data_IF_529045740777
#
_entry.id   IF_529045740777
#
_cell.length_a   1.000
_cell.length_b   1.000
_cell.length_c   1.000
_cell.angle_alpha   90.00
_cell.angle_beta   90.00
_cell.angle_gamma   90.00
#
_symmetry.space_group_name_H-M   'P 1'
#
loop_
_entity.id
_entity.type
_entity.pdbx_description
1 polymer ?
#
# COMPACT_ATOMS: atom_id res chain seq x y z
N UNK A 1 -9.13 -3.98 26.24
CA UNK A 1 -10.42 -5.00 25.67
C UNK A 1 -10.53 -4.94 24.39
N UNK A 2 -10.36 -6.47 23.54
CA UNK A 2 -10.05 -6.18 22.32
C UNK A 2 -11.17 -6.29 21.66
N UNK A 3 -12.05 -5.47 21.01
CA UNK A 3 -13.26 -5.71 20.21
C UNK A 3 -12.58 -6.52 19.02
N UNK A 4 -13.13 -7.91 18.83
CA UNK A 4 -13.51 -8.64 17.76
C UNK A 4 -14.46 -7.76 16.94
N UNK A 5 -13.77 -7.24 15.84
CA UNK A 5 -14.52 -6.54 14.50
C UNK A 5 -14.57 -8.49 13.78
N UNK A 6 -15.85 -8.86 14.25
CA UNK A 6 -16.32 -9.80 13.06
C UNK A 6 -16.56 -9.41 11.87
N UNK A 7 -15.23 -10.08 10.99
CA UNK A 7 -14.77 -9.07 9.69
C UNK A 7 -15.85 -9.91 8.81
N UNK A 8 -17.22 -9.08 8.67
CA UNK A 8 -18.62 -9.85 7.78
C UNK A 8 -17.62 -9.35 6.51
N UNK A 9 -17.04 -10.45 6.01
CA UNK A 9 -16.87 -10.33 4.80
C UNK A 9 -18.10 -11.55 3.82
N UNK A 10 -19.11 -10.62 4.12
CA UNK A 10 -19.93 -11.26 3.33
C UNK A 10 -19.90 -11.27 1.58
N UNK A 11 -19.39 -11.85 1.11
CA UNK A 11 -19.47 -11.79 -0.32
C UNK A 11 -20.68 -13.22 -0.91
N UNK A 12 -21.15 -12.96 -1.56
CA UNK A 12 -22.59 -14.35 -2.26
C UNK A 12 -21.85 -14.84 -3.37
N UNK A 13 -20.95 -15.77 -2.49
CA UNK A 13 -20.33 -17.40 -3.71
C UNK A 13 -21.29 -17.81 -4.26
N UNK A 14 -22.21 -17.61 -4.60
CA UNK A 14 -23.20 -17.74 -5.76
C UNK A 14 -23.24 -16.59 -6.74
N UNK A 15 -22.98 -15.76 -6.67
CA UNK A 15 -22.92 -14.39 -7.30
C UNK A 15 -21.35 -14.65 -8.33
N UNK A 16 -20.76 -15.20 -7.47
CA UNK A 16 -19.01 -15.72 -8.16
C UNK A 16 -19.79 -16.23 -9.89
N UNK A 17 -18.86 -15.93 -10.67
CA UNK A 17 -18.64 -16.15 -12.00
C UNK A 17 -17.05 -16.91 -11.98
N UNK A 18 -16.94 -18.56 -12.52
CA UNK A 18 -15.83 -18.59 -12.42
C UNK A 18 -15.57 -19.08 -13.81
N UNK A 19 -14.60 -19.09 -14.38
CA UNK A 19 -14.32 -19.71 -15.63
C UNK A 19 -14.34 -20.98 -15.88
N UNK A 20 -14.41 -21.87 -17.26
CA UNK A 20 -14.23 -22.76 -17.28
C UNK A 20 -13.55 -24.22 -16.99
N UNK A 21 -12.59 -23.55 -15.80
CA UNK A 21 -11.76 -24.62 -15.21
C UNK A 21 -11.86 -24.15 -13.23
N UNK A 22 -13.82 -23.22 -12.92
CA UNK A 22 -13.49 -23.05 -11.93
C UNK A 22 -13.07 -22.15 -11.16
N UNK A 23 -12.66 -21.20 -12.07
CA UNK A 23 -11.49 -20.65 -11.16
C UNK A 23 -11.76 -19.07 -11.43
N UNK A 24 -11.42 -18.37 -10.61
CA UNK A 24 -11.85 -16.33 -10.62
C UNK A 24 -10.60 -15.84 -10.39
N UNK A 25 -9.84 -15.01 -11.25
CA UNK A 25 -9.00 -13.94 -10.86
C UNK A 25 -9.09 -13.57 -9.50
N UNK A 26 -8.24 -13.16 -8.41
CA UNK A 26 -8.46 -11.90 -7.17
C UNK A 26 -6.83 -11.58 -7.22
N UNK A 27 -7.27 -10.05 -7.28
CA UNK A 27 -6.64 -9.40 -7.06
C UNK A 27 -6.36 -8.85 -5.73
N UNK A 28 -4.92 -8.87 -4.67
CA UNK A 28 -4.52 -8.49 -3.79
C UNK A 28 -4.07 -7.34 -3.60
N UNK A 29 -4.84 -6.48 -2.94
CA UNK A 29 -4.41 -4.98 -2.61
C UNK A 29 -3.71 -4.45 -1.27
N UNK A 30 -2.47 -3.95 -1.39
CA UNK A 30 -2.67 -3.30 0.40
C UNK A 30 -3.85 -2.03 0.67
N UNK A 31 -4.50 -2.65 1.67
CA UNK A 31 -5.47 -1.42 2.88
C UNK A 31 -5.24 -0.20 3.27
N UNK A 32 -3.96 0.19 3.31
CA UNK A 32 -3.46 1.61 3.44
C UNK A 32 -3.07 2.17 2.36
N UNK A 33 -2.36 1.96 1.31
CA UNK A 33 -1.93 2.55 -0.09
C UNK A 33 -2.63 2.79 -1.53
N UNK A 34 -3.34 1.41 -1.53
CA UNK A 34 -3.86 0.44 -2.64
C UNK A 34 -2.94 0.15 -3.05
N UNK A 35 -1.56 -0.41 -3.46
CA UNK A 35 -1.06 -0.67 -3.95
C UNK A 35 -1.47 -2.29 -4.39
N UNK A 36 -1.34 -2.65 -5.65
CA UNK A 36 -1.54 -3.98 -5.94
C UNK A 36 -0.46 -4.68 -6.05
N UNK A 37 -0.83 -5.54 -5.15
CA UNK A 37 0.73 -6.35 -4.52
C UNK A 37 0.83 -7.90 -5.73
N UNK A 38 -0.28 -8.56 -5.50
CA UNK A 38 -0.22 -9.88 -6.79
C UNK A 38 -2.09 -10.25 -7.33
N UNK A 39 -1.96 -10.65 -8.14
CA UNK A 39 -2.63 -11.52 -8.84
C UNK A 39 -2.67 -13.37 -8.37
N UNK A 40 -3.63 -13.78 -7.84
CA UNK A 40 -3.45 -15.26 -7.96
C UNK A 40 -5.08 -15.73 -8.54
N UNK A 41 -5.41 -17.28 -8.44
CA UNK A 41 -6.92 -17.48 -8.49
C UNK A 41 -7.25 -18.36 -7.39
N UNK A 42 -8.44 -18.01 -7.34
CA UNK A 42 -9.59 -18.72 -6.42
C UNK A 42 -10.29 -19.73 -7.19
N UNK A 43 -10.45 -20.54 -6.37
CA UNK A 43 -11.52 -21.61 -6.42
C UNK A 43 -13.02 -21.16 -5.55
N UNK A 44 -13.65 -22.09 -5.61
CA UNK A 44 -15.00 -21.58 -4.68
C UNK A 44 -14.20 -22.00 -3.12
N UNK A 45 -13.57 -23.49 -3.17
CA UNK A 45 -13.34 -23.64 -1.89
C UNK A 45 -11.98 -22.77 -1.35
N UNK A 46 -11.27 -22.02 -1.87
CA UNK A 46 -10.07 -21.22 -1.80
C UNK A 46 -10.96 -19.71 -1.02
N UNK A 47 -12.03 -18.85 -1.79
CA UNK A 47 -12.69 -18.24 -1.73
C UNK A 47 -13.72 -18.54 0.09
N UNK A 48 -14.10 -19.58 0.07
CA UNK A 48 -14.63 -19.84 1.24
C UNK A 48 -13.89 -20.16 2.28
N UNK A 49 -12.78 -20.55 2.02
CA UNK A 49 -11.45 -20.49 3.26
C UNK A 49 -11.08 -19.01 3.48
N UNK A 50 -11.07 -18.39 2.33
CA UNK A 50 -10.80 -17.33 2.54
C UNK A 50 -11.79 -16.39 3.57
N UNK A 51 -12.89 -16.68 3.14
CA UNK A 51 -13.86 -15.72 4.01
C UNK A 51 -14.23 -16.28 5.37
N UNK A 52 -13.93 -17.41 5.54
CA UNK A 52 -13.79 -18.41 7.14
C UNK A 52 -12.73 -17.69 7.88
N UNK A 53 -11.81 -18.02 7.89
CA UNK A 53 -10.31 -17.59 7.60
C UNK A 53 -9.94 -16.37 8.54
N UNK A 54 -10.47 -15.08 7.52
CA UNK A 54 -9.99 -13.72 7.23
C UNK A 54 -8.79 -13.79 6.87
N UNK A 55 -8.43 -14.82 6.36
CA UNK A 55 -6.45 -14.65 5.93
C UNK A 55 -6.74 -15.44 4.21
N UNK A 56 -5.80 -15.00 3.39
CA UNK A 56 -5.78 -15.54 2.07
C UNK A 56 -5.70 -16.97 1.68
N UNK A 57 -7.06 -17.43 1.45
CA UNK A 57 -5.99 -18.89 0.50
C UNK A 57 -6.51 -18.57 -1.24
N UNK A 58 -5.84 -19.13 -2.06
CA UNK A 58 -5.90 -19.49 -3.32
C UNK A 58 -5.47 -20.84 -3.89
N UNK A 59 -6.06 -20.76 -4.89
CA UNK A 59 -5.65 -22.00 -6.05
C UNK A 59 -4.29 -21.96 -6.88
N UNK A 60 -3.59 -22.96 -6.56
CA UNK A 60 -2.05 -23.08 -7.00
C UNK A 60 -2.80 -24.07 -8.71
N UNK A 61 -2.60 -23.44 -9.70
CA UNK A 61 -2.99 -23.73 -11.00
C UNK A 61 -1.77 -24.71 -11.67
N UNK A 62 -0.48 -24.17 -10.71
CA UNK A 62 0.57 -25.66 -11.36
C UNK A 62 0.67 -27.00 -10.31
N UNK A 63 0.56 -26.63 -9.11
CA UNK A 63 0.23 -28.13 -8.14
C UNK A 63 -1.32 -28.57 -7.90
N UNK A 64 -1.90 -27.70 -8.45
CA UNK A 64 -3.78 -28.49 -8.29
C UNK A 64 -4.35 -28.58 -6.83
N UNK A 65 -3.70 -27.54 -5.71
CA UNK A 65 -4.06 -27.47 -5.00
C UNK A 65 -4.37 -25.82 -4.24
N UNK A 66 -4.75 -26.04 -2.89
CA UNK A 66 -5.00 -25.24 -1.93
C UNK A 66 -3.83 -24.66 -1.61
N UNK A 67 -3.64 -23.30 -1.61
CA UNK A 67 -2.28 -22.19 -0.98
C UNK A 67 -3.12 -21.16 -0.23
N UNK A 68 -2.50 -21.39 1.15
CA UNK A 68 -2.09 -20.88 1.93
C UNK A 68 -1.42 -19.54 2.04
N UNK A 69 -1.52 -18.56 1.55
CA UNK A 69 -0.58 -17.38 1.06
C UNK A 69 0.16 -17.17 2.73
N UNK A 70 1.84 -17.26 2.60
CA UNK A 70 2.35 -16.77 3.80
C UNK A 70 2.25 -18.12 4.55
N UNK A 71 1.41 -19.19 4.66
CA UNK A 71 2.00 -20.15 5.74
C UNK A 71 3.39 -21.12 5.88
N UNK A 72 4.34 -20.57 4.93
CA UNK A 72 5.78 -20.93 4.90
C UNK A 72 6.69 -20.01 5.13
N UNK A 73 6.21 -18.78 4.48
CA UNK A 73 7.25 -17.66 4.65
C UNK A 73 6.77 -17.03 5.96
N UNK A 74 5.85 -17.13 6.45
CA UNK A 74 4.84 -15.83 7.64
C UNK A 74 4.56 -14.90 6.87
N UNK A 75 4.81 -14.44 5.87
CA UNK A 75 4.41 -13.27 5.09
C UNK A 75 2.43 -13.39 4.52
N UNK A 76 1.76 -13.33 5.87
CA UNK A 76 0.22 -13.87 5.64
C UNK A 76 -0.34 -12.40 5.02
N UNK A 77 -1.54 -13.06 4.58
CA UNK A 77 -2.44 -11.98 4.10
C UNK A 77 -3.67 -11.58 4.70
N UNK A 78 -3.85 -10.66 5.81
CA UNK A 78 -5.15 -10.70 6.74
C UNK A 78 -6.11 -9.92 5.58
N UNK A 79 -7.26 -10.20 4.90
CA UNK A 79 -8.28 -9.35 4.79
C UNK A 79 -9.41 -8.52 5.45
N UNK A 80 -9.07 -7.58 4.83
CA UNK A 80 -9.62 -6.21 5.64
C UNK A 80 -11.11 -5.71 4.92
N UNK A 81 -10.84 -6.23 3.35
CA UNK A 81 -12.40 -6.46 2.57
C UNK A 81 -12.15 -6.99 1.26
N UNK A 82 -13.41 -7.78 0.59
CA UNK A 82 -13.35 -8.33 -0.25
C UNK A 82 -14.96 -8.05 -1.27
N UNK A 83 -14.25 -7.66 -2.51
CA UNK A 83 -15.36 -6.99 -3.45
C UNK A 83 -15.57 -8.07 -4.57
N UNK A 84 -16.05 -7.83 -5.63
CA UNK A 84 -16.14 -8.54 -6.60
C UNK A 84 -16.29 -7.27 -7.88
N UNK A 85 -16.03 -7.69 -9.26
CA UNK A 85 -16.30 -6.58 -10.46
C UNK A 85 -18.04 -6.76 -10.20
N UNK A 86 -18.27 -5.82 -11.85
CA UNK A 86 -19.59 -5.60 -11.92
C UNK A 86 -20.43 -7.00 -12.88
N UNK A 87 -19.61 -7.80 -13.26
CA UNK A 87 -19.96 -8.92 -13.90
C UNK A 87 -19.38 -10.08 -13.21
N UNK A 88 -19.02 -9.76 -12.08
CA UNK A 88 -18.71 -11.13 -10.93
C UNK A 88 -17.67 -12.04 -11.40
N UNK A 89 -16.60 -11.83 -12.44
CA UNK A 89 -15.87 -12.65 -12.62
C UNK A 89 -14.26 -12.27 -12.24
N UNK A 90 -14.46 -11.47 -11.52
CA UNK A 90 -13.12 -11.10 -10.75
C UNK A 90 -13.15 -10.42 -9.72
N UNK A 91 -12.51 -11.02 -8.58
CA UNK A 91 -12.11 -10.33 -7.02
C UNK A 91 -11.29 -9.55 -6.52
N UNK A 92 -11.54 -8.67 -5.99
CA UNK A 92 -10.45 -7.40 -5.10
C UNK A 92 -10.72 -7.90 -3.56
N UNK A 93 -9.63 -7.85 -3.19
CA UNK A 93 -9.33 -8.60 -1.96
C UNK A 93 -8.21 -7.62 -1.68
N UNK A 94 -8.78 -6.45 -0.41
CA UNK A 94 -7.91 -5.83 0.41
C UNK A 94 -7.49 -6.35 1.38
N UNK A 95 -6.23 -6.05 1.77
CA UNK A 95 -4.92 -6.87 2.57
C UNK A 95 -4.61 -6.21 3.56
N UNK A 96 -4.38 -6.84 4.69
CA UNK A 96 -3.28 -5.90 5.41
C UNK A 96 -1.82 -7.52 4.93
N UNK A 97 -0.67 -6.88 4.28
CA UNK A 97 0.76 -7.83 3.68
C UNK A 97 1.20 -7.72 5.42
N UNK A 98 1.48 -9.04 5.99
CA UNK A 98 2.49 -8.85 7.11
C UNK A 98 3.93 -9.25 6.61
N UNK A 99 4.79 -8.11 7.41
CA UNK A 99 5.84 -8.44 6.79
C UNK A 99 6.33 -7.70 5.70
N UNK A 100 4.96 -6.52 4.73
CA UNK A 100 5.52 -6.18 3.73
C UNK A 100 6.16 -6.78 2.47
N UNK A 101 5.93 -8.00 2.32
CA UNK A 101 6.35 -8.61 0.89
C UNK A 101 5.49 -9.75 0.64
N UNK A 102 5.18 -9.53 -0.55
CA UNK A 102 3.82 -10.40 -1.07
C UNK A 102 4.48 -11.18 -2.03
N UNK A 103 6.06 -10.66 -2.99
CA UNK A 103 6.49 -11.72 -3.49
C UNK A 103 7.62 -12.66 -3.17
N UNK A 104 7.28 -13.97 -3.59
CA UNK A 104 8.19 -14.68 -3.18
C UNK A 104 9.77 -14.56 -3.71
N UNK A 105 10.18 -13.24 -4.37
CA UNK A 105 11.75 -12.96 -4.81
C UNK A 105 12.01 -12.42 -3.49
N UNK A 106 10.98 -11.77 -2.42
CA UNK A 106 11.58 -10.70 -1.61
C UNK A 106 10.58 -9.48 -1.90
N UNK A 107 10.12 -9.14 -2.86
CA UNK A 107 9.53 -7.93 -3.27
C UNK A 107 8.19 -7.55 -2.27
N UNK A 108 7.84 -6.17 -2.21
CA UNK A 108 6.69 -5.91 -1.56
C UNK A 108 5.69 -6.31 -2.96
N UNK A 109 5.80 -5.92 -3.80
CA UNK A 109 4.68 -6.82 -4.90
C UNK A 109 5.40 -7.86 -6.07
N UNK A 110 4.26 -8.25 -6.55
CA UNK A 110 4.79 -9.19 -7.93
C UNK A 110 4.78 -8.20 -9.23
N UNK A 111 4.16 -7.18 -9.06
CA UNK A 111 4.60 -6.20 -10.15
C UNK A 111 5.66 -5.36 -10.07
N UNK A 112 7.15 -5.66 -9.75
CA UNK A 112 7.91 -5.01 -9.62
C UNK A 112 8.68 -5.01 -10.62
N UNK A 113 8.67 -5.44 -12.41
CA UNK A 113 9.23 -5.64 -13.04
C UNK A 113 8.80 -4.58 -14.57
N UNK A 114 9.45 -4.04 -15.37
CA UNK A 114 9.55 -2.56 -16.54
C UNK A 114 10.37 -3.31 -16.98
N UNK A 115 10.05 -3.54 -18.13
CA UNK A 115 10.57 -4.09 -19.33
C UNK A 115 11.91 -4.65 -18.87
N UNK A 116 12.21 -5.39 -18.13
CA UNK A 116 13.27 -6.52 -17.78
C UNK A 116 14.20 -5.88 -16.83
N UNK A 117 13.68 -4.51 -16.40
CA UNK A 117 14.40 -3.93 -14.88
C UNK A 117 13.80 -4.11 -13.70
N UNK A 118 13.93 -3.64 -12.29
CA UNK A 118 13.51 -4.18 -11.26
C UNK A 118 12.80 -2.23 -11.04
N UNK A 119 11.73 -1.99 -10.81
CA UNK A 119 10.66 -0.84 -10.53
C UNK A 119 10.06 -1.25 -9.70
N UNK A 120 10.33 -0.08 -8.53
CA UNK A 120 9.21 0.38 -7.58
C UNK A 120 7.48 -0.28 -7.89
N UNK A 121 7.26 -0.54 -6.97
CA UNK A 121 5.59 -1.22 -7.75
C UNK A 121 4.97 0.03 -7.85
N UNK A 122 3.33 0.43 -8.61
CA UNK A 122 2.91 1.64 -8.09
C UNK A 122 2.16 1.72 -7.14
N UNK A 123 2.86 2.54 -6.32
CA UNK A 123 1.95 2.99 -4.95
C UNK A 123 1.27 4.45 -5.23
N UNK A 124 0.80 4.52 -4.48
CA UNK A 124 0.02 6.09 -4.03
C UNK A 124 1.80 7.08 -4.21
N UNK A 125 1.38 8.45 -5.06
CA UNK A 125 2.63 8.84 -4.96
C UNK A 125 3.29 9.12 -3.67
N UNK A 126 2.80 9.69 -2.26
CA UNK A 126 3.05 9.79 -1.62
C UNK A 126 3.95 8.98 -0.46
N UNK A 127 3.99 7.18 -0.99
CA UNK A 127 4.32 5.92 -0.31
C UNK A 127 5.60 6.09 -1.52
N UNK A 128 5.51 6.39 -2.71
CA UNK A 128 6.71 6.36 -3.70
C UNK A 128 7.85 7.26 -3.16
N UNK A 129 7.20 8.78 -2.97
CA UNK A 129 8.38 9.58 -2.62
C UNK A 129 8.48 9.67 -1.15
N UNK A 130 7.94 8.68 -0.46
CA UNK A 130 8.76 8.68 0.98
C UNK A 130 9.57 7.43 1.20
N UNK A 131 9.39 6.66 0.13
CA UNK A 131 10.02 5.13 -0.05
C UNK A 131 11.49 5.81 -1.01
N UNK A 132 11.60 6.72 -1.73
CA UNK A 132 12.72 7.46 -2.31
C UNK A 132 13.87 8.10 -1.31
N UNK A 133 12.63 8.87 0.16
CA UNK A 133 13.46 9.55 0.64
C UNK A 133 14.11 8.43 1.91
N UNK A 134 13.77 7.52 2.58
CA UNK A 134 14.14 6.18 2.77
C UNK A 134 15.45 5.85 2.45
N UNK A 135 15.34 5.86 0.88
CA UNK A 135 16.53 4.64 0.00
C UNK A 135 17.72 6.28 0.45
N UNK A 136 17.46 7.09 0.25
CA UNK A 136 18.65 8.38 0.39
C UNK A 136 19.10 8.41 1.48
N UNK A 137 18.36 8.08 2.62
CA UNK A 137 18.53 7.81 4.17
C UNK A 137 19.90 6.74 4.32
N UNK A 138 19.48 5.97 3.53
CA UNK A 138 20.27 4.47 4.07
C UNK A 138 21.52 4.37 3.11
N UNK A 139 21.18 5.03 1.95
CA UNK A 139 21.95 4.97 0.40
C UNK A 139 22.45 6.22 0.05
N UNK A 140 22.85 7.27 0.76
CA UNK A 140 23.28 9.09 0.25
C UNK A 140 23.89 8.92 -0.95
N UNK A 141 23.55 10.23 -1.60
CA UNK A 141 24.38 10.62 -2.55
C UNK A 141 24.07 12.01 -2.01
N UNK A 142 25.77 12.46 -3.15
CA UNK A 142 26.04 13.97 -2.95
C UNK A 142 25.35 14.78 -3.22
N UNK A 143 24.67 14.42 -4.71
CA UNK A 143 24.09 15.56 -5.32
C UNK A 143 22.32 15.84 -5.15
N UNK A 144 21.87 15.08 -3.90
CA UNK A 144 20.60 14.72 -3.51
C UNK A 144 20.24 15.95 -2.85
N UNK A 145 19.25 16.77 -2.94
CA UNK A 145 19.03 17.91 -1.82
C UNK A 145 18.27 17.42 -0.52
N UNK A 146 17.54 16.02 -0.62
CA UNK A 146 17.27 15.40 0.14
C UNK A 146 18.33 15.00 1.38
N UNK A 147 19.34 13.96 0.82
CA UNK A 147 20.74 14.03 1.66
C UNK A 147 21.15 14.80 2.33
N UNK A 148 21.43 16.00 1.96
CA UNK A 148 21.41 17.64 2.07
C UNK A 148 20.91 17.96 3.56
N UNK A 149 19.65 17.76 3.46
CA UNK A 149 18.62 18.06 4.51
C UNK A 149 18.38 17.48 5.69
N UNK A 150 18.64 16.02 5.35
CA UNK A 150 18.56 15.13 6.17
C UNK A 150 20.17 15.20 7.15
N UNK A 151 21.22 15.16 6.52
CA UNK A 151 22.13 15.68 7.32
C UNK A 151 22.86 17.03 7.59
N UNK A 152 21.95 17.98 7.71
CA UNK A 152 21.70 19.37 8.04
C UNK A 152 20.61 18.78 8.96
N UNK A 153 20.04 17.72 9.68
CA UNK A 153 19.56 17.81 10.85
C UNK A 153 17.76 18.26 11.02
N UNK A 154 17.38 17.96 12.65
CA UNK A 154 15.84 18.15 12.36
C UNK A 154 15.59 20.07 12.31
N UNK A 155 16.30 20.65 13.12
CA UNK A 155 16.09 22.07 13.09
C UNK A 155 15.93 22.87 11.46
N UNK A 156 16.65 22.02 10.71
CA UNK A 156 16.35 22.81 8.86
C UNK A 156 15.41 22.18 8.75
N UNK A 157 15.10 21.23 8.99
CA UNK A 157 13.80 20.11 8.31
C UNK A 157 12.78 20.61 8.85
N UNK A 158 12.98 20.98 10.30
CA UNK A 158 11.00 21.67 10.75
C UNK A 158 10.89 23.31 10.65
N UNK A 159 12.46 24.08 10.12
CA UNK A 159 12.48 25.46 9.52
C UNK A 159 11.80 25.29 8.01
N UNK A 160 11.92 24.04 7.31
CA UNK A 160 11.57 24.51 5.98
C UNK A 160 9.86 23.95 6.42
N UNK A 161 9.51 23.13 6.93
CA UNK A 161 7.89 22.46 6.72
C UNK A 161 7.47 24.08 7.67
N UNK A 162 7.43 25.08 8.36
CA UNK A 162 7.63 26.30 8.86
C UNK A 162 7.39 27.31 7.89
N UNK A 163 8.02 27.49 7.01
CA UNK A 163 8.58 28.08 5.52
C UNK A 163 7.34 27.82 4.71
N UNK A 164 6.88 26.16 4.15
CA UNK A 164 5.84 25.62 3.23
C UNK A 164 4.98 26.15 3.34
N UNK A 165 4.54 26.04 5.20
CA UNK A 165 3.45 26.26 5.74
C UNK A 165 2.94 27.55 5.44
N UNK A 166 3.76 28.42 5.42
CA UNK A 166 3.36 30.09 5.04
C UNK A 166 3.16 30.53 3.94
N UNK A 167 3.98 30.07 3.45
CA UNK A 167 3.50 29.76 1.38
C UNK A 167 2.23 29.02 1.17
N UNK A 168 1.74 28.06 1.76
CA UNK A 168 0.58 27.61 1.14
C UNK A 168 -0.50 28.60 1.88
N UNK A 169 -0.31 28.99 3.04
CA UNK A 169 -1.48 30.21 3.50
C UNK A 169 -1.49 31.29 2.95
N UNK A 170 -0.48 31.93 2.07
CA UNK A 170 -0.15 33.14 1.38
C UNK A 170 -0.93 32.99 -0.46
N UNK A 171 -0.75 31.27 -0.93
CA UNK A 171 -0.74 31.07 -2.23
C UNK A 171 -2.41 30.75 -1.94
N UNK A 172 -3.33 30.24 -0.94
CA UNK A 172 -4.26 30.06 -0.62
C UNK A 172 -5.10 31.51 -0.78
N UNK A 173 -4.57 32.69 -0.16
CA UNK A 173 -4.78 33.96 0.12
C UNK A 173 -5.23 34.65 -0.98
N UNK A 174 -4.47 34.54 -1.87
CA UNK A 174 -3.81 35.29 -3.59
C UNK A 174 -4.78 34.15 -4.24
N UNK A 175 -5.65 33.27 -3.73
CA UNK A 175 -6.40 32.55 -4.83
C UNK A 175 -6.00 31.97 -6.28
N UNK A 176 -4.17 31.76 -6.02
CA UNK A 176 -3.65 30.96 -6.89
C UNK A 176 -3.42 29.30 -6.68
N UNK A 177 -4.00 28.79 -7.87
CA UNK A 177 -4.58 27.27 -8.05
C UNK A 177 -3.24 26.62 -7.87
N UNK A 178 -2.57 26.84 -8.99
CA UNK A 178 -1.27 26.52 -9.33
C UNK A 178 -0.13 26.69 -8.31
N UNK A 179 -0.16 27.70 -7.55
CA UNK A 179 1.09 28.30 -6.31
C UNK A 179 0.95 27.25 -5.42
N UNK A 180 -0.71 27.12 -5.04
CA UNK A 180 -1.58 26.26 -4.14
C UNK A 180 -1.16 24.98 -4.19
N UNK A 181 -1.10 24.21 -5.33
CA UNK A 181 -0.71 23.07 -5.16
C UNK A 181 1.17 22.79 -5.28
N UNK A 182 1.43 23.86 -5.80
CA UNK A 182 2.79 24.19 -5.83
C UNK A 182 3.47 24.00 -4.10
N UNK A 183 3.33 24.92 -3.22
CA UNK A 183 3.38 25.27 -2.14
C UNK A 183 2.79 24.03 -1.08
N UNK A 184 1.44 22.96 -1.14
CA UNK A 184 1.29 22.04 -0.82
C UNK A 184 2.45 20.88 -1.03
N UNK A 185 2.39 20.68 -2.31
CA UNK A 185 3.43 19.44 -2.61
C UNK A 185 4.77 19.69 -1.73
N UNK A 186 5.42 20.65 -1.75
CA UNK A 186 6.56 20.88 -0.77
C UNK A 186 6.58 20.94 0.36
N UNK A 187 5.13 21.73 1.26
CA UNK A 187 4.81 21.18 2.30
C UNK A 187 4.51 19.11 3.08
N UNK A 188 4.20 18.84 2.12
CA UNK A 188 4.23 17.41 2.23
C UNK A 188 5.29 16.49 1.71
N UNK A 189 6.00 17.02 0.99
CA UNK A 189 7.56 16.29 0.75
C UNK A 189 8.47 17.01 1.92
N UNK A 190 8.34 18.40 2.68
CA UNK A 190 9.16 18.54 3.87
C UNK A 190 8.62 17.79 5.10
N UNK A 191 7.37 17.12 5.56
CA UNK A 191 6.52 16.67 6.29
C UNK A 191 7.63 15.35 5.75
N UNK A 192 6.94 14.65 5.14
CA UNK A 192 7.63 13.21 4.72
C UNK A 192 9.42 13.22 5.00
N UNK A 193 10.13 13.93 4.65
CA UNK A 193 11.63 14.11 5.27
C UNK A 193 11.56 14.36 6.58
N UNK A 194 10.49 14.65 7.36
CA UNK A 194 10.40 14.77 8.76
C UNK A 194 10.29 13.38 9.47
N UNK A 195 9.34 12.64 8.50
CA UNK A 195 8.96 11.32 9.23
C UNK A 195 10.01 10.06 8.84
N UNK A 196 10.81 10.57 7.98
CA UNK A 196 11.98 9.41 7.55
C UNK A 196 12.95 9.76 8.73
N UNK A 197 13.20 11.36 8.94
CA UNK A 197 14.64 11.53 10.37
C UNK A 197 14.20 10.69 11.10
N UNK A 198 12.34 11.33 12.07
CA UNK A 198 12.33 10.57 13.02
C UNK A 198 11.88 8.90 13.17
N UNK A 199 12.04 8.63 12.20
CA UNK A 199 11.99 7.30 12.49
C UNK A 199 10.37 6.74 11.95
N UNK A 200 9.52 7.69 11.72
CA UNK A 200 8.18 7.30 11.78
C UNK A 200 7.58 6.74 10.16
N UNK A 201 6.63 5.72 10.23
CA UNK A 201 6.51 4.95 8.84
C UNK A 201 5.29 5.95 8.57
N UNK A 202 5.24 5.83 7.16
CA UNK A 202 4.27 6.68 6.20
C UNK A 202 2.96 6.11 6.56
N UNK A 203 2.94 4.54 6.79
CA UNK A 203 1.88 3.38 7.19
C UNK A 203 1.16 4.12 8.41
N UNK A 204 1.86 4.15 9.85
CA UNK A 204 1.21 5.47 10.83
C UNK A 204 0.33 6.50 10.22
N UNK A 205 0.74 7.56 9.55
CA UNK A 205 0.11 8.57 9.47
C UNK A 205 -1.20 8.03 8.45
N UNK A 206 -0.93 6.98 7.65
CA UNK A 206 -2.35 6.76 7.35
C UNK A 206 -3.61 5.69 7.52
N UNK A 207 -2.95 5.06 8.99
CA UNK A 207 -3.37 4.70 9.85
C UNK A 207 -4.38 5.38 10.60
N UNK A 208 -3.55 7.08 10.64
CA UNK A 208 -3.94 7.83 11.59
C UNK A 208 -5.36 8.45 10.76
N UNK A 209 -5.31 8.15 9.35
CA UNK A 209 -6.12 9.71 8.58
C UNK A 209 -6.99 8.16 8.64
N UNK A 210 -7.02 6.98 8.30
CA UNK A 210 -8.08 6.00 8.26
C UNK A 210 -9.20 6.09 9.51
N UNK A 211 -8.58 6.62 10.61
CA UNK A 211 -8.96 6.04 12.27
C UNK A 211 -10.22 6.99 12.17
N UNK A 212 -9.92 8.68 11.54
CA UNK A 212 -10.33 9.44 11.36
C UNK A 212 -12.05 9.99 10.45
N UNK A 213 -11.80 8.68 9.75
CA UNK A 213 -13.08 8.93 8.58
C UNK A 213 -14.04 8.55 9.28
N UNK A 214 -14.64 8.18 10.15
CA UNK A 214 -16.06 8.03 10.81
C UNK A 214 -16.27 6.58 10.40
#
# INVERSE_FOLDING_TARGET
MSSNQTNNLNVPLDKIRYNEQGLVPAIAQDYLDGTVLMMAWMNRESLQKTIDTGETWYWSRSRQELWHKGATSGHIQKVRSLRYDCDSDALLITIEQIGDIACHTGERSCFHQVDGTKAAPPADTLSEVYRVIRDRQTNPTETSYTCKLLAAGDNKILKKIGEESAEVVMACKDDDSDAIASEVADLLYHTLVALAYHNVDIRDVYRQLQSRRG
#
